data_IF_395665486235
#
_entry.id   IF_395665486235
#
_cell.length_a   1.000
_cell.length_b   1.000
_cell.length_c   1.000
_cell.angle_alpha   90.00
_cell.angle_beta   90.00
_cell.angle_gamma   90.00
#
_symmetry.space_group_name_H-M   'P 1'
#
loop_
_entity.id
_entity.type
_entity.pdbx_description
1 polymer ?
#
# COMPACT_ATOMS: atom_id res chain seq x y z
N UNK A 1 4.66 -9.75 18.75
CA UNK A 1 4.73 -11.58 19.32
C UNK A 1 6.34 -11.72 19.21
N UNK A 2 6.91 -12.18 20.52
CA UNK A 2 8.06 -12.48 20.36
C UNK A 2 8.10 -13.66 19.98
N UNK A 3 9.51 -14.68 19.13
CA UNK A 3 9.03 -15.72 18.93
C UNK A 3 9.28 -16.49 20.11
N UNK A 4 8.11 -17.27 20.64
CA UNK A 4 8.03 -18.68 21.30
C UNK A 4 6.92 -19.50 20.55
N UNK A 5 7.42 -20.47 20.93
CA UNK A 5 6.82 -21.91 19.95
C UNK A 5 5.15 -22.07 20.21
N UNK A 6 4.59 -21.53 21.13
CA UNK A 6 3.40 -21.20 21.23
C UNK A 6 2.73 -20.09 20.39
N UNK A 7 3.51 -19.42 20.19
CA UNK A 7 2.94 -17.88 19.02
C UNK A 7 3.04 -18.93 17.92
N UNK A 8 4.33 -19.63 17.53
CA UNK A 8 4.26 -19.63 16.09
C UNK A 8 3.32 -20.81 15.77
N UNK A 9 2.86 -22.11 16.56
CA UNK A 9 1.79 -23.01 16.93
C UNK A 9 0.58 -22.05 16.43
N UNK A 10 0.38 -21.52 16.73
CA UNK A 10 -0.98 -20.56 16.42
C UNK A 10 -0.96 -19.78 15.65
N UNK A 11 0.41 -19.04 15.33
CA UNK A 11 0.54 -18.22 13.71
C UNK A 11 0.11 -19.15 12.60
N UNK A 12 0.65 -20.83 12.56
CA UNK A 12 1.19 -21.64 11.70
C UNK A 12 -0.34 -22.35 11.89
N UNK A 13 -1.58 -22.37 12.75
CA UNK A 13 -2.77 -22.44 12.55
C UNK A 13 -3.61 -21.68 11.93
N UNK A 14 -3.90 -20.61 11.72
CA UNK A 14 -4.54 -19.54 11.31
C UNK A 14 -3.84 -19.04 9.79
N UNK A 15 -2.74 -19.50 9.81
CA UNK A 15 -2.38 -19.17 8.11
C UNK A 15 -2.66 -20.66 6.96
N UNK A 16 -3.32 -21.69 8.44
CA UNK A 16 -3.44 -23.07 7.40
C UNK A 16 -4.55 -22.61 6.87
N UNK A 17 -5.46 -21.78 7.63
CA UNK A 17 -7.07 -21.40 7.56
C UNK A 17 -6.70 -20.21 6.39
N UNK A 18 -6.07 -19.96 6.07
CA UNK A 18 -6.18 -18.24 5.20
C UNK A 18 -6.15 -17.16 5.42
N UNK A 19 -6.24 -17.13 7.27
CA UNK A 19 -5.66 -16.13 7.91
C UNK A 19 -4.46 -15.60 8.34
N UNK A 20 -3.79 -14.16 7.87
CA UNK A 20 -2.63 -14.05 7.72
C UNK A 20 -2.63 -12.90 8.56
N UNK A 21 -3.26 -12.02 8.75
CA UNK A 21 -3.45 -10.64 9.58
C UNK A 21 -3.83 -10.74 11.24
N UNK A 22 -2.81 -10.77 11.67
CA UNK A 22 -2.73 -10.62 13.24
C UNK A 22 -3.75 -10.19 13.95
N UNK A 23 -4.37 -8.93 13.27
CA UNK A 23 -5.38 -8.28 14.13
C UNK A 23 -6.79 -9.23 13.46
N UNK A 24 -6.33 -10.05 12.52
CA UNK A 24 -8.00 -11.03 12.08
C UNK A 24 -8.07 -12.13 13.21
N UNK A 25 -6.57 -12.68 13.58
CA UNK A 25 -6.49 -13.97 14.41
C UNK A 25 -6.73 -13.29 15.73
N UNK A 26 -6.23 -12.20 15.89
CA UNK A 26 -7.01 -11.40 17.29
C UNK A 26 -8.63 -11.13 17.50
N UNK A 27 -8.66 -10.98 16.55
CA UNK A 27 -10.49 -10.29 16.32
C UNK A 27 -11.11 -11.48 16.20
N UNK A 28 -10.79 -13.21 15.62
CA UNK A 28 -11.00 -14.54 15.63
C UNK A 28 -11.11 -14.90 17.38
N UNK A 29 -9.83 -15.26 18.08
CA UNK A 29 -9.75 -15.55 19.00
C UNK A 29 -10.52 -15.14 20.02
N UNK A 30 -10.70 -13.61 20.41
CA UNK A 30 -11.88 -12.89 20.96
C UNK A 30 -13.14 -12.91 20.77
N UNK A 31 -13.59 -13.10 19.64
CA UNK A 31 -15.09 -13.58 19.25
C UNK A 31 -15.01 -14.91 19.75
N UNK A 32 -14.32 -16.18 19.35
CA UNK A 32 -14.83 -17.34 19.98
C UNK A 32 -14.39 -17.77 21.47
N UNK A 33 -13.68 -17.05 22.50
CA UNK A 33 -13.43 -16.63 23.52
C UNK A 33 -15.20 -16.17 23.60
N UNK A 34 -15.25 -14.79 23.67
CA UNK A 34 -16.76 -14.64 23.84
C UNK A 34 -18.26 -15.62 23.54
N UNK A 35 -18.39 -16.17 22.69
CA UNK A 35 -18.87 -16.95 22.03
C UNK A 35 -19.11 -18.24 23.22
N UNK A 36 -17.96 -18.89 23.43
CA UNK A 36 -17.78 -19.90 24.80
C UNK A 36 -18.17 -19.70 25.81
N UNK A 37 -18.08 -18.38 26.60
CA UNK A 37 -18.40 -18.09 27.72
C UNK A 37 -19.93 -17.57 27.47
N UNK A 38 -20.29 -17.20 26.59
CA UNK A 38 -21.94 -17.22 26.39
C UNK A 38 -22.54 -18.61 26.01
N UNK A 39 -22.26 -19.73 25.70
CA UNK A 39 -22.08 -21.28 25.33
C UNK A 39 -22.91 -20.94 23.77
N UNK A 40 -22.36 -20.23 23.28
CA UNK A 40 -22.79 -19.91 22.03
C UNK A 40 -21.86 -21.18 21.23
N UNK A 41 -22.11 -21.45 19.69
CA UNK A 41 -21.19 -21.94 18.67
C UNK A 41 -20.54 -21.09 18.27
N UNK A 42 -19.02 -21.43 18.34
CA UNK A 42 -18.03 -20.54 17.53
C UNK A 42 -17.98 -20.35 15.91
N UNK A 43 -18.47 -21.31 15.39
CA UNK A 43 -19.21 -20.81 14.06
C UNK A 43 -17.78 -20.41 13.27
N UNK A 44 -16.40 -21.15 13.38
CA UNK A 44 -15.44 -20.79 13.30
C UNK A 44 -15.16 -20.71 12.19
N UNK A 45 -15.36 -21.56 11.10
CA UNK A 45 -15.64 -21.25 9.54
C UNK A 45 -16.15 -19.77 9.21
N UNK A 46 -16.98 -19.87 9.83
CA UNK A 46 -18.22 -18.19 9.49
C UNK A 46 -17.27 -17.25 9.84
N UNK A 47 -16.80 -16.86 10.71
CA UNK A 47 -15.83 -15.97 11.21
C UNK A 47 -14.13 -15.74 9.90
N UNK A 48 -13.93 -17.05 9.69
CA UNK A 48 -13.04 -17.41 8.85
C UNK A 48 -13.26 -16.91 7.30
N UNK A 49 -14.37 -17.27 6.82
CA UNK A 49 -15.22 -16.78 5.27
C UNK A 49 -15.21 -15.75 5.18
N UNK A 50 -15.59 -14.86 6.33
CA UNK A 50 -15.97 -13.46 6.19
C UNK A 50 -14.71 -12.86 6.28
N UNK A 51 -13.30 -13.35 7.03
CA UNK A 51 -12.13 -12.29 6.96
C UNK A 51 -11.49 -12.55 5.04
N UNK A 52 -11.38 -14.12 4.38
CA UNK A 52 -11.19 -14.54 4.07
C UNK A 52 -11.69 -13.27 2.36
N UNK A 53 -13.42 -13.14 2.52
CA UNK A 53 -13.97 -12.53 1.31
C UNK A 53 -13.29 -11.02 1.67
N UNK A 54 -13.79 -10.15 2.98
CA UNK A 54 -13.07 -9.58 2.73
C UNK A 54 -11.82 -8.73 2.19
N UNK A 55 -10.28 -9.70 2.91
CA UNK A 55 -9.21 -9.46 1.80
C UNK A 55 -9.06 -9.91 0.49
N UNK A 56 -9.97 -10.62 -0.13
CA UNK A 56 -10.06 -11.03 -1.02
C UNK A 56 -9.48 -9.85 -2.47
N UNK A 57 -10.42 -8.58 -2.34
CA UNK A 57 -10.20 -7.56 -3.34
C UNK A 57 -8.82 -6.90 -3.02
N UNK A 58 -9.00 -7.05 -1.49
CA UNK A 58 -7.62 -5.88 -1.36
C UNK A 58 -6.19 -6.91 -2.01
N UNK A 59 -6.52 -7.72 -1.86
CA UNK A 59 -4.81 -8.80 -2.05
C UNK A 59 -4.95 -8.82 -3.64
N UNK A 60 -5.95 -9.17 -4.22
CA UNK A 60 -6.12 -9.00 -6.13
C UNK A 60 -5.17 -7.48 -6.30
N UNK A 61 -6.13 -6.43 -5.41
CA UNK A 61 -5.08 -5.21 -6.18
C UNK A 61 -3.96 -5.37 -5.90
N UNK A 62 -3.58 -5.55 -4.49
CA UNK A 62 -1.70 -5.62 -4.36
C UNK A 62 -1.31 -5.98 -5.42
N UNK A 63 -1.72 -7.19 -5.95
CA UNK A 63 -1.16 -8.42 -6.73
C UNK A 63 -1.19 -7.71 -7.56
N UNK A 64 -1.95 -6.88 -8.44
CA UNK A 64 -1.76 -6.44 -9.57
C UNK A 64 -0.75 -4.69 -9.70
N UNK A 65 -0.71 -4.29 -8.31
CA UNK A 65 -0.33 -2.87 -8.41
C UNK A 65 1.53 -3.50 -8.31
N UNK A 66 2.01 -4.76 -7.49
CA UNK A 66 2.97 -5.29 -7.83
C UNK A 66 3.26 -5.25 -9.55
N UNK A 67 3.01 -5.91 -10.04
CA UNK A 67 3.06 -6.40 -11.60
C UNK A 67 3.17 -5.24 -12.33
N UNK A 68 2.12 -3.90 -12.40
CA UNK A 68 2.21 -2.51 -12.21
C UNK A 68 3.39 -1.81 -12.36
N UNK A 69 4.32 -2.08 -11.00
CA UNK A 69 5.08 -1.19 -10.87
C UNK A 69 6.28 -1.98 -11.27
N UNK A 70 5.99 -3.47 -11.64
CA UNK A 70 7.27 -3.74 -12.28
C UNK A 70 7.12 -3.33 -13.62
N UNK A 71 5.97 -3.10 -14.18
CA UNK A 71 6.39 -2.81 -15.54
C UNK A 71 6.47 -1.50 -16.06
N UNK A 72 6.03 -0.46 -15.21
CA UNK A 72 6.52 1.07 -15.17
C UNK A 72 7.86 0.96 -14.78
N UNK A 73 8.82 0.51 -13.97
CA UNK A 73 9.78 0.25 -13.67
C UNK A 73 10.79 -0.64 -14.89
N UNK A 74 10.50 -1.21 -15.76
CA UNK A 74 11.06 -1.89 -17.12
C UNK A 74 11.06 -0.89 -18.30
N UNK A 75 9.96 0.07 -18.55
CA UNK A 75 9.35 1.02 -19.44
C UNK A 75 10.56 2.50 -19.20
N UNK A 76 10.77 2.97 -18.32
CA UNK A 76 10.98 4.14 -17.79
C UNK A 76 13.14 3.15 -17.75
N UNK A 77 13.71 4.92 -17.79
CA UNK A 77 14.97 4.15 -18.13
C UNK A 77 15.89 5.94 -17.02
N UNK A 78 16.98 6.09 -16.52
CA UNK A 78 17.30 6.81 -16.19
C UNK A 78 17.59 7.81 -16.94
N UNK A 79 17.23 9.05 -16.31
CA UNK A 79 17.41 10.45 -17.81
C UNK A 79 16.02 10.33 -17.31
N UNK A 80 15.14 9.51 -17.85
CA UNK A 80 13.46 9.97 -18.54
C UNK A 80 13.33 10.89 -17.83
N UNK A 81 12.69 12.01 -18.30
CA UNK A 81 11.06 12.89 -17.52
C UNK A 81 10.04 12.50 -17.20
N UNK A 82 9.39 11.98 -16.41
CA UNK A 82 7.90 11.89 -16.30
C UNK A 82 7.39 12.43 -15.76
N UNK A 83 5.83 12.40 -15.57
CA UNK A 83 5.19 13.09 -14.39
C UNK A 83 4.65 12.17 -13.38
N UNK A 84 4.25 12.77 -11.70
CA UNK A 84 3.90 12.10 -11.57
C UNK A 84 2.55 12.86 -10.65
N UNK A 85 0.99 12.31 -10.92
CA UNK A 85 -0.05 12.70 -10.28
C UNK A 85 -0.62 12.42 -8.74
N UNK A 86 -0.22 13.10 -7.84
CA UNK A 86 -0.68 12.34 -6.05
C UNK A 86 -2.39 12.97 -5.60
N UNK A 87 -2.78 12.25 -4.92
CA UNK A 87 -4.11 13.05 -4.02
C UNK A 87 -3.17 13.60 -2.96
N UNK A 88 -4.15 14.54 -2.51
CA UNK A 88 -3.74 15.29 -1.66
C UNK A 88 -5.29 15.53 -0.73
N UNK A 89 -4.58 15.39 1.08
CA UNK A 89 -5.42 15.21 1.80
C UNK A 89 -5.78 17.01 2.46
N UNK A 90 -6.73 16.74 3.36
CA UNK A 90 -6.78 18.26 3.82
C UNK A 90 -5.97 18.98 4.78
N UNK A 91 -4.99 18.31 4.79
CA UNK A 91 -3.74 18.87 5.77
C UNK A 91 -2.51 19.12 4.56
N UNK A 92 -2.81 19.45 3.16
CA UNK A 92 -2.06 19.47 2.31
C UNK A 92 -0.77 18.89 2.14
N UNK A 93 -0.89 17.59 2.12
CA UNK A 93 -0.43 16.32 1.60
C UNK A 93 -0.84 15.34 1.20
N UNK A 94 0.44 15.32 0.07
CA UNK A 94 0.29 14.12 -0.64
C UNK A 94 0.26 12.38 0.39
N UNK A 95 -1.14 11.86 -0.13
CA UNK A 95 -1.20 10.44 0.70
C UNK A 95 -1.05 8.80 -0.49
N UNK A 96 -0.78 8.30 -0.21
CA UNK A 96 -0.65 7.12 -0.97
C UNK A 96 -1.26 6.14 -0.39
N UNK A 97 -2.28 5.77 -1.02
CA UNK A 97 -3.33 4.46 0.18
C UNK A 97 -3.78 3.23 -1.13
N UNK A 98 -2.62 2.41 -1.45
CA UNK A 98 -2.99 1.56 -2.65
C UNK A 98 -4.11 0.39 -1.77
N UNK A 99 -5.02 0.48 -2.62
CA UNK A 99 -5.80 -0.95 -2.46
C UNK A 99 -6.61 -0.73 -0.96
N UNK A 100 -6.97 0.55 -0.32
CA UNK A 100 -7.59 0.15 0.51
C UNK A 100 -9.14 -0.29 0.94
N UNK A 101 -9.71 -0.28 -0.12
CA UNK A 101 -11.06 -0.52 -0.65
C UNK A 101 -10.91 -1.30 -1.54
N UNK A 102 -10.22 -1.56 -2.06
CA UNK A 102 -9.68 -2.89 -3.02
C UNK A 102 -10.22 -2.56 -4.19
N UNK A 103 -9.77 -1.10 -4.57
CA UNK A 103 -9.85 -0.47 -5.84
C UNK A 103 -9.19 1.12 -6.24
N UNK A 104 -8.67 1.40 -7.24
CA UNK A 104 -7.96 2.55 -7.10
C UNK A 104 -8.71 3.78 -7.76
N UNK A 105 -9.35 4.13 -7.41
CA UNK A 105 -10.80 4.93 -7.99
C UNK A 105 -10.30 6.62 -7.13
N UNK A 106 -9.42 7.01 -7.88
CA UNK A 106 -9.19 8.55 -7.58
C UNK A 106 -9.17 9.13 -9.51
N UNK A 107 -9.92 9.91 -9.60
CA UNK A 107 -9.66 10.93 -10.39
C UNK A 107 -8.89 12.67 -9.96
N UNK A 108 -7.49 12.69 -11.31
CA UNK A 108 -6.97 13.71 -10.77
C UNK A 108 -7.51 15.21 -10.53
N UNK A 109 -7.58 15.85 -9.52
CA UNK A 109 -7.94 17.39 -9.66
C UNK A 109 -7.10 18.48 -9.50
N UNK A 110 -6.83 18.60 -10.62
CA UNK A 110 -6.41 20.08 -11.06
C UNK A 110 -5.91 21.23 -9.57
N UNK A 111 -6.92 21.81 -9.18
CA UNK A 111 -7.19 22.57 -7.98
C UNK A 111 -6.60 21.87 -6.50
N UNK A 112 -7.09 20.68 -6.27
CA UNK A 112 -6.40 20.15 -5.07
C UNK A 112 -5.05 19.26 -4.88
N UNK A 113 -5.02 18.36 -6.15
CA UNK A 113 -3.61 17.39 -6.35
C UNK A 113 -2.47 17.98 -6.81
N UNK A 114 -1.87 16.71 -6.29
CA UNK A 114 -0.42 17.44 -6.85
C UNK A 114 0.24 16.55 -7.21
N UNK A 115 0.78 17.58 -8.86
CA UNK A 115 1.31 17.01 -10.06
C UNK A 115 2.83 18.36 -9.88
N UNK A 116 3.30 16.87 -10.03
CA UNK A 116 4.87 17.16 -10.20
C UNK A 116 5.68 16.13 -11.70
N UNK A 117 6.29 17.37 -12.18
CA UNK A 117 7.45 16.49 -13.12
C UNK A 117 8.89 16.46 -12.98
N UNK A 118 9.22 15.97 -13.21
CA UNK A 118 10.62 15.58 -12.87
C UNK A 118 11.74 14.08 -13.72
N UNK A 119 12.95 14.27 -13.34
CA UNK A 119 13.69 12.98 -14.10
C UNK A 119 13.80 11.91 -13.04
N UNK A 120 14.27 10.79 -13.40
CA UNK A 120 14.54 9.63 -13.01
C UNK A 120 16.43 9.55 -12.80
N UNK A 121 16.72 9.82 -11.72
CA UNK A 121 18.15 9.83 -11.62
C UNK A 121 18.58 8.50 -11.30
N UNK A 122 17.80 7.55 -10.20
CA UNK A 122 18.59 6.57 -10.17
C UNK A 122 17.31 5.13 -10.19
N UNK A 123 17.21 4.13 -10.01
CA UNK A 123 16.09 3.05 -10.26
C UNK A 123 16.79 1.61 -9.20
N UNK A 124 16.38 1.18 -8.27
CA UNK A 124 16.50 0.05 -7.43
C UNK A 124 15.32 -0.54 -6.74
N UNK A 125 15.62 -1.65 -6.38
CA UNK A 125 14.75 -2.39 -5.67
C UNK A 125 15.34 -2.66 -4.15
N UNK A 126 14.29 -2.92 -3.24
CA UNK A 126 14.74 -3.43 -1.89
C UNK A 126 14.34 -4.82 -1.33
N UNK A 127 14.79 -5.74 -0.91
CA UNK A 127 14.55 -7.02 -0.46
C UNK A 127 14.03 -8.27 -1.71
N UNK A 128 13.43 -7.16 -2.95
CA UNK A 128 12.43 -8.10 -3.74
C UNK A 128 12.57 -7.64 -4.90
N UNK A 129 12.68 -8.47 -6.18
CA UNK A 129 12.72 -7.48 -8.04
C UNK A 129 11.41 -6.89 -8.10
N UNK A 130 10.24 -7.14 -7.14
CA UNK A 130 9.09 -6.96 -7.52
C UNK A 130 8.92 -5.31 -6.70
N UNK A 131 9.54 -5.13 -5.21
CA UNK A 131 9.49 -3.96 -4.93
C UNK A 131 10.69 -3.11 -4.99
N UNK A 132 9.78 -2.38 -6.19
CA UNK A 132 10.85 -1.26 -6.93
C UNK A 132 11.09 0.35 -6.89
N UNK A 133 11.84 1.08 -7.12
CA UNK A 133 11.89 2.28 -6.64
C UNK A 133 12.66 3.40 -7.51
N UNK A 134 11.86 4.51 -7.81
CA UNK A 134 12.91 5.63 -8.78
C UNK A 134 13.46 6.74 -7.49
N UNK A 135 14.63 7.18 -7.85
CA UNK A 135 14.80 8.51 -7.26
C UNK A 135 14.41 9.54 -7.98
N UNK A 136 13.62 10.53 -7.95
CA UNK A 136 13.39 11.26 -8.65
C UNK A 136 13.71 12.73 -8.35
N UNK A 137 14.49 12.95 -9.40
CA UNK A 137 14.86 14.74 -8.89
C UNK A 137 13.12 15.54 -9.52
N UNK A 138 12.90 16.51 -8.87
CA UNK A 138 11.81 17.56 -9.29
C UNK A 138 12.01 18.58 -10.04
N UNK A 139 11.56 18.79 -11.31
CA UNK A 139 11.60 20.39 -11.89
C UNK A 139 10.64 21.14 -11.84
N UNK A 140 9.44 20.69 -11.98
CA UNK A 140 7.98 21.57 -11.54
C UNK A 140 6.84 20.83 -10.60
N UNK A 141 6.44 21.75 -10.21
CA UNK A 141 5.04 21.01 -9.30
C UNK A 141 4.18 22.46 -9.23
N UNK A 142 2.92 21.76 -9.06
CA UNK A 142 1.73 22.76 -9.37
C UNK A 142 1.74 23.67 -8.07
N UNK A 143 1.45 23.30 -7.12
CA UNK A 143 1.47 23.41 -5.92
C UNK A 143 2.53 23.52 -4.74
N UNK A 144 3.57 24.61 -4.63
CA UNK A 144 4.60 24.85 -3.85
C UNK A 144 4.58 24.08 -2.75
N UNK A 145 3.71 24.42 -1.95
CA UNK A 145 3.39 24.68 -0.89
C UNK A 145 3.06 23.05 -0.17
N UNK A 146 2.77 21.93 -1.01
CA UNK A 146 1.93 21.14 -0.61
C UNK A 146 2.79 19.94 -0.14
N UNK A 147 2.88 19.19 0.62
CA UNK A 147 3.99 18.37 1.41
C UNK A 147 3.65 17.06 0.30
N UNK A 148 4.77 16.50 0.67
CA UNK A 148 4.90 15.23 -0.08
C UNK A 148 4.79 14.01 1.21
N UNK A 149 3.70 13.43 1.80
CA UNK A 149 3.67 11.88 2.61
C UNK A 149 4.47 13.09 4.11
N UNK A 150 3.72 14.57 4.51
CA UNK A 150 3.90 14.91 5.87
C UNK A 150 5.49 15.68 5.85
N UNK A 151 6.44 15.63 4.06
CA UNK A 151 7.26 15.82 4.35
C UNK A 151 7.38 17.12 3.31
N UNK A 152 7.94 18.79 3.46
CA UNK A 152 8.18 19.19 2.38
C UNK A 152 9.72 18.99 1.66
N UNK A 153 9.16 19.30 0.53
CA UNK A 153 9.81 18.80 -0.67
C UNK A 153 9.24 19.62 -1.86
N UNK A 154 10.91 19.93 -2.07
CA UNK A 154 10.68 21.94 -3.36
C UNK A 154 11.17 21.10 -4.44
N UNK A 155 11.03 22.00 -5.77
CA UNK A 155 11.78 22.33 -7.31
C UNK A 155 13.39 22.15 -6.88
N UNK A 156 14.03 20.88 -7.80
CA UNK A 156 15.15 20.62 -7.66
C UNK A 156 15.94 19.42 -6.45
N UNK A 157 14.85 19.49 -5.29
CA UNK A 157 14.81 17.99 -4.32
C UNK A 157 14.80 16.63 -5.03
N UNK A 158 15.34 15.65 -4.27
CA UNK A 158 15.18 14.42 -4.72
C UNK A 158 14.39 13.71 -3.81
N UNK A 159 13.43 12.95 -4.32
CA UNK A 159 12.58 12.40 -3.72
C UNK A 159 12.48 10.74 -3.92
N UNK A 160 12.53 9.66 -3.10
CA UNK A 160 12.07 8.07 -3.49
C UNK A 160 10.84 7.94 -3.62
N UNK A 161 9.81 7.51 -5.27
CA UNK A 161 8.89 7.01 -5.38
C UNK A 161 8.84 5.36 -5.20
N UNK A 162 7.77 4.72 -4.24
CA UNK A 162 7.74 3.31 -4.44
C UNK A 162 6.65 3.29 -5.68
N UNK A 163 7.15 2.17 -6.53
CA UNK A 163 6.01 1.94 -7.65
C UNK A 163 4.61 1.73 -7.37
N UNK A 164 4.75 0.58 -6.43
CA UNK A 164 3.37 -0.51 -5.89
C UNK A 164 2.49 0.88 -5.49
N UNK A 165 2.21 1.84 -6.18
CA UNK A 165 1.40 3.36 -5.50
C UNK A 165 0.32 3.42 -6.42
N UNK A 166 -0.89 3.97 -5.60
CA UNK A 166 -1.78 4.49 -6.07
C UNK A 166 -1.76 5.99 -7.36
N UNK A 167 -0.57 6.22 -7.15
CA UNK A 167 -0.44 7.78 -8.08
C UNK A 167 -0.33 6.91 -9.38
N UNK A 168 -0.65 8.10 -10.24
CA UNK A 168 -0.67 8.04 -11.68
C UNK A 168 0.53 8.56 -12.17
N UNK A 169 1.40 7.97 -12.60
CA UNK A 169 2.77 7.85 -13.44
C UNK A 169 2.56 7.73 -14.85
N UNK A 170 3.08 9.01 -15.44
CA UNK A 170 3.27 8.64 -17.34
C UNK A 170 4.20 9.52 -17.60
#
# INVERSE_FOLDING_TARGET
MRHHEQSENLTNFFHSIEIHHYDDMSSIILTSYHRYLNKQDIELQVQVDKKVEYWKPISECNKNQKLKAVELYRKYKVGDTLSIKMPVNENNSVIDYPCSNGNLEWEFDELIDLSITGIITDKYFINSETNVFFTFKILSKNHLDTRIMMEEVNVGDKFKVGLSTAWKIE
#
